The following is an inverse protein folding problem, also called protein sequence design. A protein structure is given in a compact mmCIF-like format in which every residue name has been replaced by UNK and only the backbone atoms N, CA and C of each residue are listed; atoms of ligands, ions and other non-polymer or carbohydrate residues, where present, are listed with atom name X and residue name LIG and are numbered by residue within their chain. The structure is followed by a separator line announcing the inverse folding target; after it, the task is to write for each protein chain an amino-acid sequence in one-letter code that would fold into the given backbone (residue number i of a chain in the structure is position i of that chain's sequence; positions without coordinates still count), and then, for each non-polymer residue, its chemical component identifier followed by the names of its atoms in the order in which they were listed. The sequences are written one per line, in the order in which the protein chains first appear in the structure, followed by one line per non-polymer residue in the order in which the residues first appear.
data_IF_757254963304
#
_entry.id   IF_757254963304
#
_cell.length_a   1.000
_cell.length_b   1.000
_cell.length_c   1.000
_cell.angle_alpha   90.00
_cell.angle_beta   90.00
_cell.angle_gamma   90.00
#
_symmetry.space_group_name_H-M   'P 1'
#
loop_
_entity.id
_entity.type
_entity.pdbx_description
1 polymer ?
#
# COMPACT_ATOMS: atom_id res chain seq x y z
N UNK A 1 -22.69 56.98 -10.24
CA UNK A 1 -22.02 55.81 -10.63
C UNK A 1 -21.12 55.94 -10.19
N UNK A 2 -20.44 54.41 -10.05
CA UNK A 2 -19.50 53.89 -9.24
C UNK A 2 -18.44 54.73 -8.71
N UNK A 3 -17.60 54.33 -7.31
CA UNK A 3 -16.38 54.53 -6.95
C UNK A 3 -15.07 54.57 -7.57
N UNK A 4 -14.15 55.49 -7.68
CA UNK A 4 -12.92 55.37 -7.49
C UNK A 4 -11.91 54.45 -6.47
N UNK A 5 -10.69 54.10 -6.87
CA UNK A 5 -9.92 53.64 -6.00
C UNK A 5 -9.10 52.60 -6.42
N UNK A 6 -7.60 52.55 -7.25
CA UNK A 6 -6.35 51.68 -6.90
C UNK A 6 -6.20 50.00 -6.20
N UNK A 7 -5.41 49.93 -6.87
CA UNK A 7 -3.96 49.06 -6.25
C UNK A 7 -3.79 48.21 -7.83
N UNK A 8 -2.50 48.63 -8.27
CA UNK A 8 -0.92 48.68 -8.23
C UNK A 8 -0.67 46.78 -7.58
N UNK A 9 0.07 46.66 -8.94
CA UNK A 9 0.97 45.52 -9.20
C UNK A 9 1.80 44.93 -7.72
N UNK A 10 1.92 44.00 -8.12
CA UNK A 10 3.44 43.12 -8.37
C UNK A 10 3.20 41.94 -8.49
N UNK A 11 4.32 41.38 -9.49
CA UNK A 11 4.83 40.03 -10.04
C UNK A 11 5.91 39.66 -8.91
N UNK A 12 5.78 39.19 -8.31
CA UNK A 12 7.04 38.21 -7.45
C UNK A 12 7.21 37.11 -8.23
N UNK A 13 8.93 37.32 -8.61
CA UNK A 13 10.14 36.44 -8.98
C UNK A 13 10.60 36.07 -8.20
N UNK A 14 10.73 34.45 -7.52
CA UNK A 14 11.53 33.87 -6.58
C UNK A 14 12.30 33.32 -7.01
N UNK A 15 13.58 34.21 -7.02
CA UNK A 15 14.85 33.86 -7.17
C UNK A 15 15.56 33.39 -6.12
N UNK A 16 16.20 31.79 -5.94
CA UNK A 16 16.22 31.32 -5.19
C UNK A 16 17.96 30.91 -5.64
N UNK A 17 18.89 31.91 -4.86
CA UNK A 17 20.24 31.83 -4.97
C UNK A 17 20.48 30.39 -4.24
N UNK A 18 21.16 29.63 -5.15
CA UNK A 18 22.44 28.45 -4.89
C UNK A 18 23.75 29.40 -4.28
N UNK A 19 23.52 29.04 -3.07
CA UNK A 19 25.07 29.49 -2.16
C UNK A 19 25.74 28.04 -1.56
N UNK A 20 26.14 27.71 -2.13
CA UNK A 20 27.74 27.04 -1.63
C UNK A 20 27.74 25.85 -0.49
N UNK A 21 27.66 24.66 -0.49
CA UNK A 21 28.45 24.04 0.57
C UNK A 21 30.10 24.60 0.70
N UNK A 22 30.95 24.56 1.94
CA UNK A 22 31.67 23.79 2.26
C UNK A 22 31.87 22.75 2.95
N UNK A 23 32.52 21.78 2.15
CA UNK A 23 33.06 20.43 2.44
C UNK A 23 34.85 20.70 3.67
N UNK A 24 34.26 20.45 5.04
CA UNK A 24 35.45 19.87 5.30
C UNK A 24 35.24 19.08 6.70
N UNK A 25 36.44 18.07 6.73
CA UNK A 25 37.20 17.50 7.41
C UNK A 25 35.90 17.09 9.03
N UNK A 26 36.45 15.42 9.04
CA UNK A 26 36.29 14.22 9.99
C UNK A 26 37.68 14.65 10.89
N UNK A 27 37.42 14.14 12.00
CA UNK A 27 38.14 14.08 12.84
C UNK A 27 38.02 12.78 13.91
N UNK A 28 38.96 11.59 13.57
CA UNK A 28 38.93 10.79 14.13
C UNK A 28 39.04 11.14 16.07
N UNK A 29 38.68 10.29 16.81
CA UNK A 29 39.12 10.28 18.50
C UNK A 29 38.47 9.38 18.99
N UNK A 30 38.73 8.39 19.04
CA UNK A 30 38.71 6.72 19.62
C UNK A 30 39.20 7.94 21.20
N UNK A 31 37.74 7.06 22.51
CA UNK A 31 38.52 6.87 23.94
C UNK A 31 38.70 5.66 24.01
N UNK A 32 39.53 4.88 24.22
CA UNK A 32 40.04 3.62 25.12
C UNK A 32 39.53 3.96 26.20
N UNK A 33 39.06 2.53 26.44
CA UNK A 33 38.54 1.99 28.05
C UNK A 33 39.02 1.04 28.11
N UNK A 34 40.06 1.15 29.13
CA UNK A 34 40.58 0.29 30.33
C UNK A 34 39.88 -1.05 30.65
N UNK A 35 41.24 -2.00 30.37
CA UNK A 35 40.87 -3.39 30.50
C UNK A 35 41.52 -3.87 31.59
N UNK A 36 41.00 -3.79 32.53
CA UNK A 36 40.69 -4.38 34.03
C UNK A 36 39.54 -5.18 34.00
N UNK A 37 39.90 -6.27 34.30
CA UNK A 37 39.34 -7.28 35.15
C UNK A 37 39.53 -8.65 34.93
N UNK A 38 40.84 -9.08 35.57
CA UNK A 38 41.08 -10.75 35.97
C UNK A 38 40.29 -10.85 36.73
N UNK A 39 39.28 -12.30 36.95
CA UNK A 39 39.77 -13.49 37.42
C UNK A 39 38.67 -13.79 37.79
N UNK A 40 38.34 -15.46 37.49
CA UNK A 40 37.98 -16.49 37.74
C UNK A 40 36.10 -17.05 38.10
N UNK A 41 35.47 -17.61 37.31
CA UNK A 41 36.21 -19.00 37.43
C UNK A 41 35.68 -19.62 36.59
N UNK A 42 36.26 -21.12 35.84
CA UNK A 42 36.23 -22.12 35.59
C UNK A 42 34.90 -22.65 35.77
N UNK A 43 33.68 -22.86 34.50
CA UNK A 43 33.55 -24.49 34.36
C UNK A 43 32.76 -24.34 33.18
N UNK A 44 33.10 -25.39 32.14
CA UNK A 44 33.34 -26.09 30.49
C UNK A 44 32.20 -26.58 30.76
N UNK A 45 30.69 -25.79 30.73
CA UNK A 45 29.96 -26.95 30.29
C UNK A 45 29.46 -25.71 28.85
N UNK A 46 29.67 -25.95 27.63
CA UNK A 46 29.58 -25.04 26.88
C UNK A 46 28.49 -25.12 26.38
N UNK A 47 27.11 -24.01 27.05
CA UNK A 47 25.71 -24.10 26.67
C UNK A 47 26.10 -24.59 25.14
N UNK A 48 24.51 -24.98 24.33
CA UNK A 48 24.61 -25.39 23.25
C UNK A 48 24.18 -24.10 22.60
N UNK A 49 24.97 -24.32 21.04
CA UNK A 49 24.39 -23.08 20.32
C UNK A 49 23.14 -23.21 20.21
N UNK A 50 22.69 -21.89 20.19
CA UNK A 50 20.85 -21.49 19.96
C UNK A 50 20.19 -21.21 21.30
N UNK A 51 20.62 -21.57 22.35
CA UNK A 51 20.12 -21.60 23.92
C UNK A 51 19.42 -20.08 23.84
N UNK A 52 18.44 -19.79 24.02
CA UNK A 52 17.63 -18.08 24.57
C UNK A 52 18.01 -18.43 26.63
N UNK A 53 18.24 -17.33 26.57
CA UNK A 53 18.59 -17.07 28.11
C UNK A 53 17.50 -16.26 28.77
N UNK A 54 17.06 -16.58 29.95
CA UNK A 54 16.16 -15.39 30.76
C UNK A 54 17.05 -14.07 31.23
N UNK A 55 16.23 -13.32 31.64
CA UNK A 55 17.19 -12.35 32.86
C UNK A 55 18.04 -12.36 33.75
N UNK A 56 18.02 -13.70 34.07
CA UNK A 56 18.90 -14.30 34.75
C UNK A 56 19.35 -15.61 34.96
N UNK A 57 19.52 -15.74 33.51
CA UNK A 57 20.75 -16.33 32.71
C UNK A 57 20.31 -18.08 32.44
N UNK A 58 19.03 -17.92 32.93
CA UNK A 58 18.36 -19.52 33.06
C UNK A 58 18.02 -19.77 31.44
N UNK A 59 18.18 -21.05 30.71
CA UNK A 59 18.01 -21.31 29.61
C UNK A 59 16.20 -21.38 29.60
N UNK A 60 15.57 -20.82 28.80
CA UNK A 60 14.38 -20.44 28.26
C UNK A 60 13.95 -22.48 27.17
N UNK A 61 13.00 -22.57 27.34
CA UNK A 61 12.54 -24.25 26.58
C UNK A 61 12.40 -23.36 25.19
N UNK A 62 12.56 -23.99 24.03
CA UNK A 62 12.20 -23.34 22.58
C UNK A 62 11.89 -24.74 22.59
N UNK A 63 10.45 -24.63 22.10
CA UNK A 63 9.34 -25.98 21.57
C UNK A 63 10.49 -26.30 20.57
N UNK A 64 11.18 -27.36 20.70
CA UNK A 64 11.53 -28.55 19.60
C UNK A 64 10.01 -28.30 18.76
N UNK A 65 10.44 -28.66 17.30
CA UNK A 65 9.84 -28.97 15.84
C UNK A 65 8.53 -27.88 15.67
N UNK A 66 8.26 -27.18 14.98
CA UNK A 66 7.95 -26.71 14.33
C UNK A 66 8.87 -26.56 12.48
N UNK A 67 9.15 -27.02 11.94
CA UNK A 67 9.90 -26.52 10.75
C UNK A 67 9.35 -25.53 10.15
N UNK A 68 9.35 -24.10 9.68
CA UNK A 68 8.48 -22.92 9.24
C UNK A 68 8.17 -23.64 7.64
N UNK A 69 8.94 -24.64 7.26
CA UNK A 69 8.08 -25.41 6.07
C UNK A 69 7.32 -26.14 6.34
N UNK A 70 6.99 -26.99 7.24
CA UNK A 70 5.71 -27.76 7.35
C UNK A 70 4.49 -27.26 7.92
N UNK A 71 4.11 -26.49 7.15
CA UNK A 71 2.49 -25.65 7.56
C UNK A 71 1.62 -27.20 6.75
N UNK A 72 0.94 -27.19 7.71
CA UNK A 72 -0.40 -28.44 7.13
C UNK A 72 -1.63 -27.45 7.57
N UNK A 73 -2.11 -26.89 6.29
CA UNK A 73 -3.29 -26.10 6.75
C UNK A 73 -4.39 -26.67 7.11
N UNK A 74 -5.42 -26.49 8.62
CA UNK A 74 -6.33 -27.14 8.61
C UNK A 74 -7.46 -27.30 7.39
N UNK A 75 -7.73 -28.93 7.70
CA UNK A 75 -9.07 -28.68 6.39
C UNK A 75 -10.18 -28.52 7.02
N UNK A 76 -10.76 -27.36 6.31
CA UNK A 76 -11.91 -26.99 6.58
C UNK A 76 -13.04 -27.86 5.76
N UNK A 77 -14.07 -28.82 5.59
CA UNK A 77 -14.45 -29.32 5.45
C UNK A 77 -15.74 -28.40 5.12
N UNK A 78 -16.06 -28.09 3.86
CA UNK A 78 -16.44 -27.28 3.27
C UNK A 78 -17.72 -28.06 2.42
N UNK A 79 -18.44 -28.08 3.75
CA UNK A 79 -19.96 -28.70 3.86
C UNK A 79 -20.47 -27.70 2.04
N UNK A 80 -20.47 -28.40 0.70
CA UNK A 80 -21.29 -27.94 -0.20
C UNK A 80 -22.33 -27.77 -0.14
N UNK A 81 -23.21 -27.10 0.63
CA UNK A 81 -24.64 -26.68 0.06
C UNK A 81 -24.45 -25.33 -0.48
N UNK A 82 -24.24 -25.94 -1.74
CA UNK A 82 -24.57 -24.74 -3.02
C UNK A 82 -25.62 -24.28 -2.74
N UNK A 83 -25.93 -23.01 -2.30
CA UNK A 83 -27.22 -22.52 -2.50
C UNK A 83 -27.37 -21.92 -4.16
N UNK A 84 -28.18 -23.01 -4.63
CA UNK A 84 -29.02 -22.59 -6.16
C UNK A 84 -29.30 -21.69 -6.09
N UNK A 85 -29.04 -20.06 -6.23
CA UNK A 85 -29.40 -18.96 -6.99
C UNK A 85 -29.77 -19.73 -7.66
N UNK A 86 -31.40 -19.27 -7.52
CA UNK A 86 -32.05 -19.43 -9.12
C UNK A 86 -31.63 -17.86 -10.12
N UNK A 87 -30.60 -17.72 -11.09
CA UNK A 87 -30.87 -16.64 -11.74
C UNK A 87 -31.76 -16.68 -12.46
N UNK A 88 -32.94 -15.85 -12.27
CA UNK A 88 -33.86 -15.38 -12.89
C UNK A 88 -32.97 -14.50 -13.93
N UNK A 89 -32.93 -15.29 -15.13
CA UNK A 89 -32.73 -14.54 -16.35
C UNK A 89 -34.05 -13.60 -16.86
N UNK A 90 -33.96 -12.67 -16.11
CA UNK A 90 -34.74 -10.97 -17.11
C UNK A 90 -34.02 -11.20 -18.80
N UNK A 91 -34.90 -11.68 -19.24
CA UNK A 91 -34.57 -11.11 -20.85
C UNK A 91 -34.06 -10.14 -21.05
N UNK A 92 -32.84 -9.93 -21.04
CA UNK A 92 -32.07 -8.21 -21.42
C UNK A 92 -32.89 -7.81 -22.44
N UNK A 93 -33.88 -7.12 -23.21
CA UNK A 93 -34.27 -6.28 -24.10
C UNK A 93 -33.01 -5.77 -24.53
N UNK A 94 -32.25 -6.37 -25.98
CA UNK A 94 -31.33 -5.58 -26.72
C UNK A 94 -31.89 -3.85 -27.08
N UNK A 95 -31.15 -3.13 -26.36
CA UNK A 95 -31.47 -2.12 -26.26
C UNK A 95 -30.03 -1.92 -27.00
N UNK A 96 -30.23 -1.40 -28.46
CA UNK A 96 -28.74 -1.15 -29.36
C UNK A 96 -27.91 -0.32 -28.39
N UNK A 97 -27.08 -0.86 -27.19
CA UNK A 97 -25.68 -0.24 -26.22
C UNK A 97 -25.25 0.63 -27.73
N UNK A 98 -24.76 1.84 -28.28
CA UNK A 98 -23.89 2.92 -28.40
C UNK A 98 -22.42 2.10 -28.31
N UNK A 99 -21.68 2.10 -29.17
CA UNK A 99 -20.25 1.63 -28.73
C UNK A 99 -19.84 2.32 -27.79
N UNK A 100 -19.05 2.25 -26.66
CA UNK A 100 -18.73 3.34 -25.84
C UNK A 100 -17.38 3.57 -26.44
N UNK A 101 -16.84 5.00 -26.93
CA UNK A 101 -15.49 5.66 -27.04
C UNK A 101 -14.25 4.75 -26.13
N UNK A 102 -13.39 4.48 -26.74
CA UNK A 102 -12.35 3.72 -25.66
C UNK A 102 -11.88 4.17 -24.84
N UNK A 103 -11.94 5.47 -24.98
CA UNK A 103 -11.67 6.58 -23.25
C UNK A 103 -12.98 5.94 -22.35
N UNK A 104 -13.78 5.78 -23.14
CA UNK A 104 -15.05 5.58 -21.82
C UNK A 104 -15.10 4.48 -21.53
N UNK A 105 -14.86 3.54 -22.52
CA UNK A 105 -14.36 1.65 -21.96
C UNK A 105 -13.33 1.60 -21.02
N UNK A 106 -12.16 2.77 -21.00
CA UNK A 106 -11.04 2.15 -20.41
C UNK A 106 -11.56 2.92 -18.86
N UNK A 107 -12.50 4.07 -18.53
CA UNK A 107 -12.86 5.11 -17.34
C UNK A 107 -14.10 3.68 -16.79
N UNK A 108 -14.81 2.91 -17.76
CA UNK A 108 -15.69 1.95 -17.18
C UNK A 108 -15.48 0.95 -15.87
N UNK A 109 -16.34 0.71 -15.46
CA UNK A 109 -16.16 -0.53 -14.55
C UNK A 109 -17.13 -1.75 -15.06
N UNK A 110 -17.53 -1.58 -15.87
CA UNK A 110 -18.49 -2.71 -15.78
C UNK A 110 -17.78 -3.97 -16.79
N UNK A 111 -16.55 -3.67 -17.18
CA UNK A 111 -15.77 -5.02 -17.16
C UNK A 111 -14.19 -4.57 -16.35
N UNK A 112 -13.75 -5.58 -16.19
CA UNK A 112 -12.25 -5.70 -15.32
C UNK A 112 -11.52 -6.48 -16.45
N UNK A 113 -10.23 -6.34 -16.52
CA UNK A 113 -8.97 -6.71 -17.57
C UNK A 113 -8.83 -7.91 -16.17
N UNK A 114 -8.44 -8.96 -16.89
CA UNK A 114 -7.93 -10.30 -16.24
C UNK A 114 -6.63 -10.10 -15.21
N UNK A 115 -6.59 -8.96 -14.28
CA UNK A 115 -5.15 -8.60 -13.71
C UNK A 115 -5.38 -8.63 -12.05
N UNK A 116 -4.57 -8.99 -11.12
CA UNK A 116 -4.68 -9.22 -9.85
C UNK A 116 -5.16 -7.08 -9.79
N UNK A 117 -4.01 -6.58 -10.05
CA UNK A 117 -4.51 -5.23 -9.72
C UNK A 117 -5.67 -4.73 -9.75
N UNK A 118 -5.75 -4.66 -11.60
CA UNK A 118 -7.17 -4.43 -11.50
C UNK A 118 -8.40 -4.70 -10.80
N UNK A 119 -8.30 -6.18 -10.55
CA UNK A 119 -9.45 -6.51 -9.47
C UNK A 119 -9.16 -6.04 -8.17
N UNK A 120 -8.07 -5.59 -7.72
CA UNK A 120 -8.12 -4.90 -5.98
C UNK A 120 -8.77 -3.57 -6.39
N UNK A 121 -8.35 -2.91 -7.56
CA UNK A 121 -8.91 -1.52 -7.58
C UNK A 121 -10.02 -1.21 -7.83
N UNK A 122 -10.81 -2.65 -8.76
CA UNK A 122 -12.05 -2.35 -8.76
C UNK A 122 -12.81 -2.53 -7.20
N UNK A 123 -12.23 -3.59 -6.23
CA UNK A 123 -12.99 -4.30 -4.71
C UNK A 123 -12.63 -2.64 -3.84
N UNK A 124 -11.56 -2.37 -3.93
CA UNK A 124 -11.12 -0.73 -3.36
C UNK A 124 -12.33 0.43 -3.39
N UNK A 125 -12.47 0.44 -4.73
CA UNK A 125 -13.13 1.72 -5.30
C UNK A 125 -14.76 1.48 -4.84
N UNK A 126 -15.12 0.10 -5.14
CA UNK A 126 -16.17 -0.07 -4.60
C UNK A 126 -16.68 0.39 -2.76
N UNK A 127 -15.47 -0.42 -2.08
CA UNK A 127 -15.33 -0.08 -0.29
C UNK A 127 -15.38 1.56 -0.55
N UNK A 128 -14.09 2.63 -1.07
CA UNK A 128 -14.60 3.77 -0.74
C UNK A 128 -15.89 4.57 -1.47
N UNK A 129 -16.57 4.14 -2.04
CA UNK A 129 -17.93 4.42 -2.94
C UNK A 129 -19.38 3.93 -1.54
N UNK A 130 -18.34 2.81 -0.75
CA UNK A 130 -19.68 2.46 -0.20
C UNK A 130 -19.66 3.44 1.48
N UNK A 131 -17.87 3.36 1.58
CA UNK A 131 -18.07 3.96 3.03
C UNK A 131 -17.95 5.65 2.68
N UNK A 132 -18.06 6.51 1.94
CA UNK A 132 -18.24 8.05 1.50
C UNK A 132 -19.46 7.87 2.12
N UNK A 133 -20.82 6.94 1.23
CA UNK A 133 -22.18 7.13 1.42
C UNK A 133 -22.70 7.14 3.22
N UNK A 134 -21.57 6.17 4.02
CA UNK A 134 -22.15 6.06 5.25
C UNK A 134 -21.34 7.05 6.58
N UNK A 135 -20.62 7.46 5.62
CA UNK A 135 -19.93 8.28 6.99
C UNK A 135 -19.85 10.03 6.90
N UNK A 136 -19.79 10.63 8.37
CA UNK A 136 -19.78 12.42 8.62
C UNK A 136 -18.88 12.72 8.14
N UNK A 137 -18.83 13.98 7.31
CA UNK A 137 -18.25 14.80 6.27
C UNK A 137 -16.81 14.83 6.13
N UNK A 138 -16.10 14.70 7.47
CA UNK A 138 -14.47 14.53 8.04
C UNK A 138 -13.60 13.71 7.21
N UNK A 139 -14.28 12.70 8.18
CA UNK A 139 -13.99 11.35 7.25
C UNK A 139 -14.26 10.89 6.01
N UNK A 140 -15.13 11.57 4.93
CA UNK A 140 -15.56 11.42 3.80
C UNK A 140 -14.35 12.05 2.78
N UNK A 141 -13.97 13.06 3.49
CA UNK A 141 -13.30 13.89 2.33
C UNK A 141 -11.64 12.79 2.07
N UNK A 142 -10.95 12.60 2.99
CA UNK A 142 -10.00 11.36 2.66
C UNK A 142 -10.10 10.40 1.98
N UNK A 143 -11.36 9.75 1.89
CA UNK A 143 -12.19 8.62 1.45
C UNK A 143 -12.07 9.37 -0.29
N UNK A 144 -12.90 10.52 -0.41
CA UNK A 144 -12.59 11.25 -1.86
C UNK A 144 -11.69 11.13 -2.66
N UNK A 145 -11.07 12.05 -1.62
CA UNK A 145 -9.28 11.90 -2.25
C UNK A 145 -9.04 10.28 -2.68
N UNK A 146 -8.81 9.42 -1.77
CA UNK A 146 -8.50 8.02 -2.51
C UNK A 146 -8.92 7.54 -3.41
N UNK A 147 -10.31 7.93 -3.38
CA UNK A 147 -11.42 7.29 -4.44
C UNK A 147 -10.84 7.56 -5.74
N UNK A 148 -10.73 9.46 -6.16
CA UNK A 148 -10.12 10.06 -7.15
C UNK A 148 -8.77 9.63 -7.56
N UNK A 149 -7.47 9.59 -6.99
CA UNK A 149 -6.59 8.82 -7.15
C UNK A 149 -6.38 7.48 -7.95
N UNK A 150 -7.44 6.65 -7.18
CA UNK A 150 -7.45 5.17 -7.46
C UNK A 150 -8.66 5.18 -9.22
N UNK A 151 -9.26 6.22 -9.21
CA UNK A 151 -10.32 6.40 -11.04
C UNK A 151 -9.07 6.85 -11.72
N UNK A 152 -7.76 7.46 -11.39
CA UNK A 152 -6.91 8.35 -11.91
C UNK A 152 -6.10 6.60 -12.26
N UNK A 153 -5.20 6.05 -11.49
CA UNK A 153 -4.84 5.04 -11.53
C UNK A 153 -5.58 3.82 -12.34
N UNK A 154 -6.81 3.40 -12.43
CA UNK A 154 -7.68 2.70 -12.97
C UNK A 154 -7.55 2.89 -14.42
N UNK A 155 -7.53 4.55 -14.49
CA UNK A 155 -7.85 4.33 -15.99
C UNK A 155 -5.79 4.79 -17.00
N UNK A 156 -5.17 4.70 -15.69
CA UNK A 156 -3.81 4.73 -16.06
C UNK A 156 -3.39 3.23 -16.93
N UNK A 157 -3.46 2.14 -15.70
CA UNK A 157 -3.34 0.99 -16.06
C UNK A 157 -4.56 0.46 -16.88
N UNK A 158 -5.35 1.03 -17.66
CA UNK A 158 -6.44 0.50 -18.70
C UNK A 158 -7.22 -0.69 -17.93
N UNK A 159 -7.54 -0.68 -16.80
CA UNK A 159 -8.34 -1.95 -16.37
C UNK A 159 -9.73 -2.39 -16.74
N UNK A 160 -10.09 -1.30 -17.54
CA UNK A 160 -11.60 -1.13 -18.13
C UNK A 160 -11.72 -2.46 -19.45
N UNK A 161 -10.32 -2.38 -19.71
CA UNK A 161 -10.35 -3.35 -21.09
C UNK A 161 -9.67 -4.07 -21.22
N UNK A 162 -7.77 -4.01 -20.87
CA UNK A 162 -6.93 -4.35 -21.61
C UNK A 162 -6.12 -4.97 -20.61
N UNK A 163 -6.10 -4.20 -19.50
CA UNK A 163 -4.91 -4.29 -18.17
C UNK A 163 -3.64 -3.79 -18.34
N UNK A 164 -2.90 -3.43 -17.58
CA UNK A 164 -1.34 -2.90 -17.46
C UNK A 164 -0.57 -3.16 -17.99
N UNK A 165 0.75 -2.33 -18.74
CA UNK A 165 1.74 -3.35 -19.82
C UNK A 165 2.66 -3.30 -18.12
N UNK A 166 3.90 -4.11 -18.25
CA UNK A 166 4.95 -3.88 -17.42
C UNK A 166 5.43 -2.76 -17.02
N UNK A 167 5.32 -1.56 -17.97
CA UNK A 167 5.70 -0.31 -17.80
C UNK A 167 4.43 0.95 -16.70
N UNK A 168 3.42 0.71 -17.43
CA UNK A 168 2.47 1.11 -16.82
C UNK A 168 2.45 0.86 -15.10
N UNK A 169 2.74 -0.14 -15.20
CA UNK A 169 2.96 -0.02 -13.43
C UNK A 169 3.67 0.87 -12.50
N UNK A 170 4.91 1.39 -13.71
CA UNK A 170 5.91 2.33 -12.73
C UNK A 170 5.35 3.68 -12.78
N UNK A 171 4.81 4.08 -13.49
CA UNK A 171 4.05 4.88 -14.12
C UNK A 171 2.65 5.31 -13.75
N UNK A 172 1.85 4.55 -13.39
CA UNK A 172 0.47 4.50 -12.85
C UNK A 172 0.39 4.30 -11.71
N UNK A 173 0.91 4.00 -10.45
CA UNK A 173 0.93 3.53 -9.13
C UNK A 173 0.57 4.53 -8.41
N UNK A 174 -0.41 5.14 -7.35
CA UNK A 174 -0.60 5.72 -6.87
C UNK A 174 0.40 6.24 -5.59
N UNK A 175 0.86 7.09 -5.14
CA UNK A 175 1.80 7.36 -4.13
C UNK A 175 1.32 8.44 -3.44
N UNK A 176 1.13 7.17 -1.70
CA UNK A 176 1.11 8.53 -0.50
C UNK A 176 2.10 9.17 0.12
#
# INVERSE_FOLDING_TARGET
MLAHQFKILTNTFITLAFCTLPSLAAPENEPELVLEFLSKSSTTDSLPLGTLLDSQGKPLPIPAEQSALDYSPPTVNVDNTSPKTKTNKTQSTKTKNKKLSRKQQLASRDKVANDPSCRWLDARMSQLETQIGNKREQAADYHSDELNARKQEWQCLKCGVEGPNPDDYHRCQYRR
#
